data_IF_994000954590
#
_entry.id   IF_994000954590
#
_cell.length_a   1.000
_cell.length_b   1.000
_cell.length_c   1.000
_cell.angle_alpha   90.00
_cell.angle_beta   90.00
_cell.angle_gamma   90.00
#
_symmetry.space_group_name_H-M   'P 1'
#
loop_
_entity.id
_entity.type
_entity.pdbx_description
1 polymer ?
#
# COMPACT_ATOMS: atom_id res chain seq x y z
N UNK A 1 -3.57 -53.69 8.45
CA UNK A 1 -4.39 -52.74 8.45
C UNK A 1 -3.99 -52.17 6.61
N UNK A 2 -5.03 -52.21 5.86
CA UNK A 2 -4.53 -52.30 4.53
C UNK A 2 -3.77 -50.95 4.50
N UNK A 3 -2.83 -51.38 3.44
CA UNK A 3 -2.15 -49.76 2.42
C UNK A 3 -3.05 -49.14 2.17
N UNK A 4 -3.97 -49.96 1.43
CA UNK A 4 -5.49 -48.92 1.17
C UNK A 4 -5.87 -47.75 1.59
N UNK A 5 -6.05 -48.18 3.32
CA UNK A 5 -6.59 -47.23 4.17
C UNK A 5 -5.35 -46.12 4.68
N UNK A 6 -4.31 -46.28 4.57
CA UNK A 6 -3.22 -45.52 4.89
C UNK A 6 -3.15 -44.63 3.60
N UNK A 7 -3.48 -44.86 2.31
CA UNK A 7 -3.73 -44.42 1.15
C UNK A 7 -4.55 -42.67 1.35
N UNK A 8 -5.13 -43.66 1.45
CA UNK A 8 -6.86 -42.65 1.61
C UNK A 8 -7.11 -41.73 3.06
N UNK A 9 -6.45 -41.92 3.96
CA UNK A 9 -6.02 -41.08 5.01
C UNK A 9 -4.78 -39.91 4.46
N UNK A 10 -3.72 -40.16 3.29
CA UNK A 10 -2.97 -39.56 3.09
C UNK A 10 -3.46 -38.71 1.79
N UNK A 11 -4.56 -39.42 1.07
CA UNK A 11 -4.96 -38.72 -0.07
C UNK A 11 -5.89 -37.47 0.94
N UNK A 12 -6.66 -37.52 2.02
CA UNK A 12 -8.11 -36.96 2.68
C UNK A 12 -7.53 -36.14 3.12
N UNK A 13 -5.74 -36.06 4.03
CA UNK A 13 -4.85 -35.03 4.71
C UNK A 13 -4.53 -34.27 3.22
N UNK A 14 -4.02 -34.24 2.72
CA UNK A 14 -3.46 -33.91 1.15
C UNK A 14 -4.49 -33.13 0.87
N UNK A 15 -5.70 -33.37 0.23
CA UNK A 15 -6.46 -32.72 -0.39
C UNK A 15 -7.10 -31.20 0.75
N UNK A 16 -7.27 -31.82 2.10
CA UNK A 16 -7.44 -30.88 3.15
C UNK A 16 -6.63 -29.52 3.57
N UNK A 17 -5.45 -30.20 3.14
CA UNK A 17 -4.26 -28.75 3.45
C UNK A 17 -3.88 -28.39 1.72
N UNK A 18 -4.75 -28.99 0.69
CA UNK A 18 -4.60 -27.91 -0.55
C UNK A 18 -6.06 -27.00 -0.17
N UNK A 19 -6.95 -27.54 -0.26
CA UNK A 19 -8.09 -26.75 0.00
C UNK A 19 -7.85 -25.29 1.08
N UNK A 20 -7.39 -25.63 2.05
CA UNK A 20 -7.11 -24.63 3.39
C UNK A 20 -6.01 -23.73 3.00
N UNK A 21 -5.06 -24.15 1.64
CA UNK A 21 -4.23 -23.36 1.29
C UNK A 21 -4.92 -22.59 0.25
N UNK A 22 -5.69 -22.75 -0.77
CA UNK A 22 -5.93 -22.18 -1.30
C UNK A 22 -7.15 -21.28 -0.76
N UNK A 23 -8.31 -21.44 0.06
CA UNK A 23 -8.88 -20.66 0.71
C UNK A 23 -7.79 -19.85 1.87
N UNK A 24 -7.04 -19.51 1.93
CA UNK A 24 -5.80 -18.57 2.89
C UNK A 24 -5.37 -17.77 2.10
N UNK A 25 -4.88 -18.21 0.61
CA UNK A 25 -4.82 -17.37 -0.55
C UNK A 25 -5.71 -16.58 -1.13
N UNK A 26 -6.58 -17.02 -1.36
CA UNK A 26 -8.04 -16.18 -1.85
C UNK A 26 -8.04 -15.16 -0.69
N UNK A 27 -8.26 -15.56 0.46
CA UNK A 27 -8.51 -14.48 1.77
C UNK A 27 -7.62 -13.73 1.67
N UNK A 28 -6.42 -13.61 1.57
CA UNK A 28 -5.35 -12.93 1.82
C UNK A 28 -5.30 -11.88 0.56
N UNK A 29 -5.89 -12.42 -0.89
CA UNK A 29 -5.58 -11.74 -1.50
C UNK A 29 -6.99 -10.66 -2.10
N UNK A 30 -8.09 -11.02 -1.47
CA UNK A 30 -8.91 -10.31 -1.04
C UNK A 30 -8.64 -9.08 -0.11
N UNK A 31 -8.32 -9.52 0.80
CA UNK A 31 -7.75 -8.65 2.20
C UNK A 31 -6.51 -7.36 1.37
N UNK A 32 -5.66 -7.76 0.66
CA UNK A 32 -4.77 -7.08 -0.21
C UNK A 32 -5.19 -5.87 -1.34
N UNK A 33 -6.10 -6.65 -1.82
CA UNK A 33 -7.06 -5.26 -2.87
C UNK A 33 -7.64 -4.56 -2.11
N UNK A 34 -8.66 -5.12 -0.98
CA UNK A 34 -9.34 -3.89 -0.17
C UNK A 34 -8.30 -3.04 0.14
N UNK A 35 -7.38 -3.44 0.92
CA UNK A 35 -5.87 -2.40 1.69
C UNK A 35 -6.31 -1.67 -0.27
N UNK A 36 -4.85 -2.17 -1.07
CA UNK A 36 -4.98 -1.71 -2.03
C UNK A 36 -6.04 -0.35 -2.11
N UNK A 37 -7.10 -0.79 -2.66
CA UNK A 37 -8.32 0.37 -2.71
C UNK A 37 -8.39 1.62 -2.09
N UNK A 38 -8.19 0.98 -0.87
CA UNK A 38 -8.12 2.17 0.49
C UNK A 38 -6.70 2.85 0.00
N UNK A 39 -5.77 2.26 0.30
CA UNK A 39 -4.43 3.34 -0.05
C UNK A 39 -4.35 4.23 -0.86
N UNK A 40 -5.30 3.81 -2.65
CA UNK A 40 -5.23 4.24 -3.39
C UNK A 40 -6.16 5.61 -3.25
N UNK A 41 -7.51 5.18 -2.78
CA UNK A 41 -8.18 6.53 -2.61
C UNK A 41 -7.56 7.76 -1.53
N UNK A 42 -6.88 7.23 -0.48
CA UNK A 42 -5.69 8.37 0.42
C UNK A 42 -4.97 9.12 -0.33
N UNK A 43 -4.29 8.06 -1.22
CA UNK A 43 -3.59 8.89 -2.26
C UNK A 43 -3.97 10.23 -2.95
N UNK A 44 -5.21 10.19 -3.74
CA UNK A 44 -6.12 10.98 -4.86
C UNK A 44 -6.49 11.67 -3.74
N UNK A 45 -6.85 11.71 -2.34
CA UNK A 45 -7.02 12.89 -1.70
C UNK A 45 -6.26 13.66 -1.22
N UNK A 46 -5.11 13.20 -1.11
CA UNK A 46 -3.65 13.91 -0.55
C UNK A 46 -3.36 14.47 -2.21
N UNK A 47 -3.09 13.89 -2.86
CA UNK A 47 -2.77 15.04 -4.15
C UNK A 47 -3.87 16.07 -4.52
N UNK A 48 -4.78 15.62 -4.49
CA UNK A 48 -5.65 17.10 -4.33
C UNK A 48 -5.20 18.21 -3.44
N UNK A 49 -4.80 17.97 -2.32
CA UNK A 49 -4.64 18.84 -1.84
C UNK A 49 -2.93 19.46 -1.92
N UNK A 50 -2.38 18.81 -2.32
CA UNK A 50 -0.89 18.89 -2.71
C UNK A 50 -1.19 19.84 -4.07
N UNK A 51 -2.06 19.04 -5.06
CA UNK A 51 -2.61 20.35 -5.88
C UNK A 51 -2.89 21.89 -5.74
N UNK A 52 -3.54 22.05 -4.43
CA UNK A 52 -3.81 23.49 -4.41
C UNK A 52 -2.91 24.02 -3.50
N UNK A 53 -1.53 23.28 -2.83
CA UNK A 53 -0.89 24.26 -2.60
C UNK A 53 0.16 24.42 -3.55
N UNK A 54 0.60 23.35 -4.66
CA UNK A 54 1.55 23.24 -5.66
C UNK A 54 0.75 25.32 -6.83
N UNK A 55 -0.88 24.92 -6.83
CA UNK A 55 -0.86 26.20 -7.78
C UNK A 55 -0.90 27.60 -6.17
N UNK A 56 -1.05 27.90 -5.32
CA UNK A 56 -0.80 28.38 -4.28
C UNK A 56 0.70 29.17 -4.63
N UNK A 57 1.47 28.24 -4.47
CA UNK A 57 2.88 28.76 -4.08
C UNK A 57 3.55 28.70 -5.75
N UNK A 58 2.99 28.36 -6.85
CA UNK A 58 3.64 28.11 -8.29
C UNK A 58 4.44 27.08 -7.71
N UNK A 59 4.96 25.87 -7.50
CA UNK A 59 5.84 25.21 -7.42
C UNK A 59 5.47 23.65 -6.85
N UNK A 60 5.88 22.83 -7.56
CA UNK A 60 5.35 21.93 -7.45
C UNK A 60 5.93 20.96 -6.47
N UNK A 61 5.19 20.11 -5.89
CA UNK A 61 5.28 19.78 -4.07
C UNK A 61 6.57 18.30 -4.16
N UNK A 62 7.46 17.98 -5.12
CA UNK A 62 8.53 17.33 -5.55
C UNK A 62 9.93 18.59 -5.41
N UNK A 63 9.41 20.02 -5.86
CA UNK A 63 10.58 20.70 -5.56
C UNK A 63 10.33 21.43 -4.43
N UNK A 64 9.34 21.66 -3.88
CA UNK A 64 9.13 22.25 -2.13
C UNK A 64 9.70 21.05 -1.54
N UNK A 65 9.26 19.32 -1.99
CA UNK A 65 10.05 18.76 -0.72
C UNK A 65 11.58 18.85 -0.93
N UNK A 66 12.60 18.75 -1.40
CA UNK A 66 13.56 19.30 -1.58
C UNK A 66 13.71 20.50 -1.33
N UNK A 67 13.80 21.33 -1.17
CA UNK A 67 13.66 22.70 -0.76
C UNK A 67 13.77 23.20 0.59
N UNK A 68 12.38 22.42 1.32
CA UNK A 68 11.96 22.31 2.70
C UNK A 68 13.12 21.11 3.30
N UNK A 69 13.63 20.29 3.25
CA UNK A 69 14.74 19.67 3.61
C UNK A 69 15.85 20.60 3.58
N UNK A 70 16.00 20.41 2.69
CA UNK A 70 17.52 21.97 2.27
C UNK A 70 17.36 22.77 3.51
N UNK A 71 16.22 23.06 4.19
CA UNK A 71 16.40 24.46 5.04
C UNK A 71 16.52 25.92 3.99
N UNK A 72 16.09 25.81 2.82
CA UNK A 72 15.65 26.38 1.96
C UNK A 72 14.43 27.60 2.45
N UNK A 73 13.91 26.92 2.66
CA UNK A 73 12.64 27.44 3.36
C UNK A 73 12.10 27.58 4.63
N UNK A 74 11.65 28.54 4.95
CA UNK A 74 10.79 29.08 6.06
C UNK A 74 10.15 27.68 7.11
N UNK A 75 10.06 28.28 8.13
CA UNK A 75 9.39 27.66 9.36
C UNK A 75 7.71 27.91 9.40
N UNK A 76 7.03 28.55 8.17
CA UNK A 76 5.68 28.96 7.73
C UNK A 76 5.00 27.64 7.79
N UNK A 77 4.14 27.62 9.14
CA UNK A 77 2.68 27.07 8.99
C UNK A 77 2.37 25.97 8.53
N UNK A 78 1.90 27.14 6.92
CA UNK A 78 2.06 26.38 6.00
C UNK A 78 3.11 25.53 5.06
N UNK A 79 4.13 25.99 4.92
CA UNK A 79 4.98 24.58 4.62
C UNK A 79 5.12 23.10 5.45
N UNK A 80 5.10 23.76 6.62
CA UNK A 80 5.22 22.00 7.78
C UNK A 80 3.54 21.59 6.81
N UNK A 81 2.82 22.27 7.06
CA UNK A 81 1.26 21.46 6.32
C UNK A 81 1.94 20.76 4.99
N UNK A 82 1.88 21.18 4.14
CA UNK A 82 2.60 20.67 3.02
C UNK A 82 3.69 20.01 2.86
N UNK A 83 4.54 19.86 3.43
CA UNK A 83 5.78 18.93 4.27
C UNK A 83 5.05 17.79 4.80
N UNK A 84 3.70 17.86 5.56
CA UNK A 84 2.90 16.55 6.56
C UNK A 84 2.02 15.85 5.16
N UNK A 85 1.86 16.50 4.14
CA UNK A 85 0.75 16.30 3.08
C UNK A 85 2.10 15.16 2.22
N UNK A 86 2.69 16.40 1.98
CA UNK A 86 3.89 15.18 0.88
C UNK A 86 4.53 13.74 1.53
N UNK A 87 4.80 14.16 2.86
CA UNK A 87 5.32 13.17 3.77
C UNK A 87 4.34 12.04 3.60
N UNK A 88 3.43 12.28 3.61
CA UNK A 88 2.30 11.49 3.47
C UNK A 88 2.20 10.36 2.33
N UNK A 89 1.89 11.55 0.67
CA UNK A 89 2.13 10.95 0.04
C UNK A 89 3.05 10.23 -0.80
N UNK A 90 3.72 10.28 -0.17
CA UNK A 90 5.20 9.32 -0.43
C UNK A 90 4.78 8.04 0.30
N UNK A 91 4.58 8.27 1.45
CA UNK A 91 4.53 6.75 2.14
C UNK A 91 3.71 5.83 1.84
N UNK A 92 2.00 6.48 1.33
CA UNK A 92 1.63 5.91 0.86
C UNK A 92 1.49 5.34 -0.62
N UNK A 93 2.86 5.98 -1.42
CA UNK A 93 2.68 5.47 -2.53
C UNK A 93 3.58 4.29 -2.58
N UNK A 94 4.42 4.35 -1.35
CA UNK A 94 5.79 3.05 -1.25
C UNK A 94 4.70 1.99 -0.81
N UNK A 95 3.69 2.65 0.11
CA UNK A 95 3.03 1.13 1.17
C UNK A 95 1.72 0.68 -0.49
N UNK A 96 1.33 1.39 -1.40
CA UNK A 96 0.77 0.65 -2.68
C UNK A 96 1.32 -0.22 -2.97
N UNK A 97 2.86 0.26 -3.83
CA UNK A 97 3.79 -0.77 -4.12
C UNK A 97 4.54 -2.00 -3.49
N UNK A 98 4.32 -1.97 -2.19
CA UNK A 98 5.04 -3.07 -1.37
C UNK A 98 3.46 -4.45 -1.46
N UNK A 99 2.22 -3.58 -1.46
CA UNK A 99 0.74 -4.10 -1.61
C UNK A 99 1.17 -5.13 -2.87
N UNK A 100 1.03 -4.07 -4.02
CA UNK A 100 1.00 -4.68 -5.26
C UNK A 100 2.25 -5.78 -5.78
N UNK A 101 3.54 -5.80 -4.98
CA UNK A 101 4.45 -6.65 -5.02
C UNK A 101 4.05 -7.37 -4.39
N UNK A 102 2.82 -7.99 -3.75
CA UNK A 102 2.34 -9.14 -2.89
C UNK A 102 1.37 -9.62 -3.47
N UNK A 103 0.54 -8.79 -4.66
CA UNK A 103 -0.80 -9.21 -5.47
C UNK A 103 -0.30 -10.21 -6.56
N UNK A 104 0.76 -9.24 -7.37
CA UNK A 104 1.77 -10.06 -8.59
C UNK A 104 2.53 -10.91 -8.19
N UNK A 105 3.15 -11.57 -7.02
CA UNK A 105 4.05 -12.64 -6.56
C UNK A 105 3.14 -13.96 -6.67
#
# INVERSE_FOLDING_TARGET
MSNEYVNALKFQLSHGLEFEKKYITSTMNKMFKVELYMVRREIMQTESSLAELEKRHNMSSDIFYVKFNAGELGDGREYIKWYAFKDTHNKLMERAKEIEKIIHA
#
